data_IF_981409191623
#
_entry.id   IF_981409191623
#
_cell.length_a   1.000
_cell.length_b   1.000
_cell.length_c   1.000
_cell.angle_alpha   90.00
_cell.angle_beta   90.00
_cell.angle_gamma   90.00
#
_symmetry.space_group_name_H-M   'P 1'
#
loop_
_entity.id
_entity.type
_entity.pdbx_description
1 polymer ?
#
# COMPACT_ATOMS: atom_id res chain seq x y z
N UNK A 1 15.50 -12.06 -23.20
CA UNK A 1 14.26 -10.39 -23.30
C UNK A 1 13.91 -10.49 -21.79
N UNK A 2 14.22 -9.26 -21.22
CA UNK A 2 13.64 -8.76 -20.64
C UNK A 2 12.10 -8.14 -20.64
N UNK A 3 11.20 -8.95 -20.09
CA UNK A 3 9.94 -8.55 -19.77
C UNK A 3 9.82 -6.99 -19.28
N UNK A 4 10.13 -5.53 -20.12
CA UNK A 4 10.09 -4.40 -19.52
C UNK A 4 8.91 -4.15 -18.81
N UNK A 5 7.74 -4.56 -18.48
CA UNK A 5 6.04 -4.41 -18.13
C UNK A 5 5.14 -5.13 -18.81
N UNK A 6 4.30 -5.86 -17.39
CA UNK A 6 3.53 -7.41 -17.56
C UNK A 6 2.02 -6.41 -17.48
N UNK A 7 1.20 -6.00 -18.27
CA UNK A 7 0.05 -5.65 -18.38
C UNK A 7 -0.74 -6.97 -18.45
N UNK A 8 -2.22 -6.74 -17.44
CA UNK A 8 -2.98 -8.03 -17.13
C UNK A 8 -4.09 -7.45 -16.66
N UNK A 9 -5.16 -7.54 -17.84
CA UNK A 9 -6.86 -7.38 -17.66
C UNK A 9 -7.91 -7.84 -17.25
N UNK A 10 -8.86 -7.92 -16.68
CA UNK A 10 -10.13 -8.71 -16.72
C UNK A 10 -11.22 -7.84 -15.63
N UNK A 11 -12.01 -8.43 -16.43
CA UNK A 11 -13.83 -7.70 -16.27
C UNK A 11 -13.99 -8.86 -14.80
N UNK A 12 -14.00 -10.12 -14.53
CA UNK A 12 -14.28 -10.65 -13.31
C UNK A 12 -13.23 -11.58 -13.13
N UNK A 13 -12.69 -12.22 -12.22
CA UNK A 13 -12.24 -13.14 -11.51
C UNK A 13 -10.85 -12.78 -11.39
N UNK A 14 -10.11 -13.15 -10.72
CA UNK A 14 -8.91 -13.09 -10.05
C UNK A 14 -7.39 -12.82 -10.88
N UNK A 15 -6.83 -12.12 -10.70
CA UNK A 15 -5.28 -11.91 -11.22
C UNK A 15 -4.33 -12.54 -10.35
N UNK A 16 -3.28 -13.38 -10.72
CA UNK A 16 -2.02 -13.28 -10.01
C UNK A 16 -1.11 -13.50 -10.84
N UNK A 17 -0.38 -12.41 -10.28
CA UNK A 17 1.28 -12.34 -10.99
C UNK A 17 2.21 -12.40 -9.66
N UNK A 18 3.00 -13.19 -10.41
CA UNK A 18 4.16 -13.65 -9.64
C UNK A 18 5.73 -13.89 -10.29
N UNK A 19 6.36 -13.43 -8.97
CA UNK A 19 7.76 -13.27 -9.87
C UNK A 19 8.47 -12.57 -10.93
N UNK A 20 7.70 -11.62 -11.28
CA UNK A 20 8.10 -10.58 -12.05
C UNK A 20 9.37 -9.97 -12.09
N UNK A 21 10.62 -9.57 -12.36
CA UNK A 21 11.16 -8.45 -13.42
C UNK A 21 10.94 -7.84 -14.11
N UNK A 22 10.47 -6.31 -13.94
CA UNK A 22 9.94 -5.41 -14.70
C UNK A 22 8.80 -4.90 -14.30
N UNK A 23 8.12 -3.77 -14.38
CA UNK A 23 7.08 -3.35 -13.81
C UNK A 23 5.55 -3.84 -14.43
N UNK A 24 4.54 -3.70 -13.84
CA UNK A 24 3.45 -4.81 -13.35
C UNK A 24 2.30 -3.51 -13.71
N UNK A 25 1.41 -3.89 -14.72
CA UNK A 25 0.02 -2.98 -14.39
C UNK A 25 -1.19 -4.33 -14.52
N UNK A 26 -1.69 -4.12 -13.16
CA UNK A 26 -2.93 -5.32 -13.33
C UNK A 26 -4.39 -4.81 -12.65
N UNK A 27 -5.22 -4.93 -13.70
CA UNK A 27 -6.52 -3.97 -13.54
C UNK A 27 -8.03 -5.19 -13.03
N UNK A 28 -8.67 -4.97 -12.62
CA UNK A 28 -9.78 -6.34 -12.66
C UNK A 28 -11.36 -5.22 -12.21
N UNK A 29 -12.47 -5.33 -12.88
CA UNK A 29 -13.80 -4.41 -12.30
C UNK A 29 -13.83 -5.41 -10.91
N UNK A 30 -14.18 -6.90 -11.20
CA UNK A 30 -14.49 -7.25 -10.19
C UNK A 30 -13.55 -9.06 -10.10
N UNK A 31 -12.98 -8.67 -8.87
CA UNK A 31 -12.17 -9.90 -8.57
C UNK A 31 -10.77 -9.48 -7.78
N UNK A 32 -9.80 -10.02 -7.04
CA UNK A 32 -8.95 -10.38 -6.46
C UNK A 32 -7.75 -9.85 -7.10
N UNK A 33 -6.84 -8.96 -7.15
CA UNK A 33 -5.61 -8.85 -7.43
C UNK A 33 -4.16 -9.52 -6.55
N UNK A 34 -3.28 -10.73 -6.79
CA UNK A 34 -2.18 -10.56 -6.42
C UNK A 34 -1.18 -10.81 -6.39
N UNK A 35 -0.46 -9.68 -6.23
CA UNK A 35 0.94 -9.25 -7.23
C UNK A 35 2.01 -9.93 -5.97
N UNK A 36 2.79 -10.83 -6.30
CA UNK A 36 3.95 -11.39 -5.50
C UNK A 36 5.36 -11.59 -6.13
N UNK A 37 5.99 -10.46 -5.16
CA UNK A 37 7.03 -10.77 -5.44
C UNK A 37 7.95 -9.84 -6.84
N UNK A 38 7.65 -8.83 -7.15
CA UNK A 38 7.57 -8.04 -8.46
C UNK A 38 8.99 -7.41 -8.01
N UNK A 39 9.75 -6.79 -8.98
CA UNK A 39 10.84 -6.04 -8.91
C UNK A 39 10.85 -5.47 -10.04
N UNK A 40 10.15 -4.05 -9.68
CA UNK A 40 9.46 -2.81 -10.72
C UNK A 40 8.49 -2.17 -10.15
N UNK A 41 8.18 -1.01 -10.92
CA UNK A 41 7.55 -0.29 -10.43
C UNK A 41 5.40 -1.26 -10.63
N UNK A 42 4.82 -1.01 -9.87
CA UNK A 42 3.28 -1.59 -9.93
C UNK A 42 2.13 -0.73 -9.28
N UNK A 43 1.15 -0.84 -10.91
CA UNK A 43 -0.01 0.13 -10.65
C UNK A 43 -1.10 -1.29 -10.57
N UNK A 44 -1.85 -1.40 -9.71
CA UNK A 44 -2.98 -2.39 -9.19
C UNK A 44 -4.64 -1.37 -8.97
N UNK A 45 -5.28 -1.89 -9.89
CA UNK A 45 -6.69 -1.16 -9.66
C UNK A 45 -7.31 -2.33 -9.86
N UNK A 46 -8.50 -1.69 -8.93
CA UNK A 46 -10.31 -2.72 -9.15
C UNK A 46 -11.27 -1.77 -8.50
N UNK A 47 -12.50 -2.50 -9.21
CA UNK A 47 -13.79 -1.82 -8.27
C UNK A 47 -14.15 -2.37 -7.92
N UNK A 48 -14.04 -3.36 -7.43
CA UNK A 48 -14.84 -4.20 -6.56
C UNK A 48 -14.00 -5.58 -6.46
N UNK A 49 -13.29 -5.21 -5.22
CA UNK A 49 -12.32 -6.46 -4.31
C UNK A 49 -10.79 -6.24 -4.11
N UNK A 50 -10.24 -7.36 -4.01
CA UNK A 50 -9.16 -6.91 -2.92
C UNK A 50 -7.57 -7.11 -3.87
N UNK A 51 -7.41 -6.47 -3.59
CA UNK A 51 -5.66 -5.71 -4.08
C UNK A 51 -4.38 -6.45 -2.71
N UNK A 52 -4.15 -7.11 -3.57
CA UNK A 52 -2.88 -7.65 -2.08
C UNK A 52 -1.56 -7.80 -2.64
N UNK A 53 -0.70 -7.06 -2.61
CA UNK A 53 0.71 -7.08 -2.82
C UNK A 53 1.62 -7.42 -1.85
N UNK A 54 2.34 -8.42 -1.95
CA UNK A 54 3.37 -8.78 -1.17
C UNK A 54 4.56 -9.37 -1.82
N UNK A 55 5.86 -9.64 -1.46
CA UNK A 55 7.47 -9.64 -1.77
C UNK A 55 7.73 -8.54 -2.74
N UNK A 56 7.42 -7.42 -2.60
CA UNK A 56 7.51 -6.62 -3.57
C UNK A 56 8.83 -5.60 -3.42
N UNK A 57 9.39 -5.62 -4.49
CA UNK A 57 11.13 -4.51 -4.06
C UNK A 57 10.84 -3.19 -5.55
N UNK A 58 9.45 -2.00 -5.27
CA UNK A 58 9.49 -1.65 -5.82
C UNK A 58 9.83 -0.13 -5.28
N UNK A 59 10.00 1.00 -6.36
CA UNK A 59 10.04 2.61 -5.92
C UNK A 59 8.74 3.03 -6.11
N UNK A 60 7.73 3.04 -6.77
CA UNK A 60 6.76 3.23 -6.96
C UNK A 60 5.38 2.12 -6.97
N UNK A 61 4.44 2.41 -5.78
CA UNK A 61 3.27 1.65 -6.45
C UNK A 61 2.09 2.48 -6.14
N UNK A 62 1.40 2.60 -6.68
CA UNK A 62 0.41 2.84 -7.18
C UNK A 62 -1.20 1.59 -6.75
N UNK A 63 -2.28 1.18 -5.90
CA UNK A 63 -2.99 0.25 -5.71
C UNK A 63 -3.88 1.00 -5.11
N UNK A 64 -5.09 0.77 -5.72
CA UNK A 64 -6.56 1.65 -5.92
C UNK A 64 -7.91 0.64 -6.03
N UNK A 65 -8.59 0.81 -5.45
CA UNK A 65 -10.09 0.07 -4.61
C UNK A 65 -11.08 1.01 -4.79
N UNK A 66 -12.14 0.76 -5.77
CA UNK A 66 -13.46 1.56 -5.26
C UNK A 66 -14.02 0.66 -3.89
N UNK A 67 -14.12 -0.54 -4.16
CA UNK A 67 -14.64 -1.62 -2.81
C UNK A 67 -13.81 -2.70 -2.71
N UNK A 68 -13.29 -2.57 -1.21
CA UNK A 68 -12.16 -3.72 -0.82
C UNK A 68 -11.32 -3.37 -0.58
N UNK A 69 -10.48 -4.29 0.13
CA UNK A 69 -9.04 -3.77 0.72
C UNK A 69 -7.97 -4.01 0.00
N UNK A 70 -6.95 -3.02 -0.07
CA UNK A 70 -5.91 -2.86 -0.35
C UNK A 70 -4.48 -2.92 0.56
N UNK A 71 -3.84 -4.22 0.59
CA UNK A 71 -2.76 -4.68 1.22
C UNK A 71 -1.36 -4.49 0.41
N UNK A 72 -0.34 -3.66 1.32
CA UNK A 72 1.41 -4.05 0.83
C UNK A 72 2.19 -4.22 1.83
N UNK A 73 2.85 -5.30 1.30
CA UNK A 73 3.89 -5.65 2.14
C UNK A 73 5.34 -5.60 1.35
N UNK A 74 6.31 -5.50 1.67
CA UNK A 74 7.40 -5.48 0.81
C UNK A 74 8.66 -4.67 0.96
N UNK A 75 9.41 -4.28 -0.10
CA UNK A 75 10.62 -3.15 0.90
C UNK A 75 10.27 -1.85 0.62
N UNK A 76 10.40 -0.62 0.97
CA UNK A 76 10.98 0.53 0.74
C UNK A 76 11.87 1.19 0.58
N UNK A 77 11.97 1.52 -0.95
CA UNK A 77 13.13 2.48 -1.26
C UNK A 77 12.73 3.93 -0.48
N UNK A 78 14.66 4.18 0.03
CA UNK A 78 14.20 5.44 0.49
C UNK A 78 14.14 6.78 -0.39
N UNK A 79 13.89 6.54 -1.92
CA UNK A 79 13.56 7.78 -2.73
C UNK A 79 11.81 7.01 -3.34
N UNK A 80 11.55 5.93 -2.45
CA UNK A 80 9.91 5.57 -3.35
C UNK A 80 8.57 6.32 -2.78
N UNK A 81 7.80 6.10 -3.53
CA UNK A 81 6.29 6.52 -3.16
C UNK A 81 5.69 5.22 -3.07
N UNK A 82 4.66 5.18 -1.86
CA UNK A 82 3.62 4.17 -1.95
C UNK A 82 2.09 5.37 -1.88
N UNK A 83 1.12 4.84 -2.70
CA UNK A 83 -0.13 5.40 -3.00
C UNK A 83 -1.17 4.49 -2.76
N UNK A 84 -1.81 4.02 -1.57
CA UNK A 84 -2.98 2.87 -1.54
C UNK A 84 -4.32 4.02 -1.27
N UNK A 85 -5.02 3.66 -1.88
CA UNK A 85 -6.61 4.16 -2.28
C UNK A 85 -7.46 3.45 -2.05
N UNK A 86 -8.24 3.40 -1.51
CA UNK A 86 -9.59 2.52 -1.52
C UNK A 86 -11.10 3.40 -0.77
N UNK A 87 -12.20 4.11 -1.59
CA UNK A 87 -13.04 4.19 -1.23
C UNK A 87 -14.03 3.69 -0.24
N UNK A 88 -14.07 2.59 -0.45
CA UNK A 88 -14.65 1.37 1.02
C UNK A 88 -14.38 0.44 1.15
N UNK A 89 -13.11 0.25 2.48
CA UNK A 89 -12.40 -0.38 2.21
C UNK A 89 -11.13 -0.47 3.50
N UNK A 90 -11.12 -1.03 4.12
CA UNK A 90 -9.45 -1.56 5.01
C UNK A 90 -8.00 -1.23 4.28
N UNK A 91 -7.30 -0.27 4.24
CA UNK A 91 -5.70 -0.44 3.50
C UNK A 91 -4.83 -1.04 4.72
N UNK A 92 -4.27 -1.77 4.75
CA UNK A 92 -3.19 -2.04 5.27
C UNK A 92 -1.61 -2.32 5.17
N UNK A 93 -0.95 -1.55 5.35
CA UNK A 93 0.79 -1.55 5.09
C UNK A 93 1.67 -2.62 5.94
N UNK A 94 2.46 -3.24 5.92
CA UNK A 94 3.25 -3.30 6.38
C UNK A 94 4.75 -3.19 6.30
N UNK A 95 5.44 -2.42 6.84
CA UNK A 95 6.46 -1.87 7.08
C UNK A 95 7.47 -2.34 8.01
N UNK A 96 8.47 -2.61 6.85
CA UNK A 96 9.97 -2.72 8.09
C UNK A 96 10.03 -2.19 9.36
N UNK A 97 10.33 -2.86 10.75
CA UNK A 97 10.96 -1.85 11.98
C UNK A 97 12.09 -1.20 11.31
N UNK A 98 13.02 -1.32 10.32
CA UNK A 98 13.84 -0.04 9.78
C UNK A 98 13.57 0.62 8.49
N UNK A 99 12.23 0.69 8.60
CA UNK A 99 11.66 1.66 7.51
C UNK A 99 11.79 3.15 7.93
N UNK A 100 12.47 3.91 6.62
CA UNK A 100 12.00 5.73 6.86
C UNK A 100 10.90 6.01 5.98
N UNK A 101 9.88 6.43 6.54
CA UNK A 101 9.01 7.05 5.65
C UNK A 101 8.27 8.30 6.25
N UNK A 102 7.70 9.19 5.42
CA UNK A 102 7.17 10.46 5.95
C UNK A 102 5.68 9.78 5.39
N UNK A 103 4.56 10.03 6.13
CA UNK A 103 3.26 9.10 5.83
C UNK A 103 2.10 9.94 6.42
N UNK A 104 1.13 10.15 5.19
CA UNK A 104 -0.34 11.04 5.01
C UNK A 104 -0.85 10.00 5.07
N UNK A 105 -2.00 9.59 6.04
CA UNK A 105 -2.93 8.93 6.31
C UNK A 105 -4.21 9.28 6.32
N UNK A 106 -5.10 8.99 5.47
CA UNK A 106 -6.84 9.99 5.34
C UNK A 106 -7.78 9.11 5.62
N UNK A 107 -8.47 8.81 6.85
CA UNK A 107 -9.95 8.18 7.04
C UNK A 107 -11.32 9.26 6.61
N UNK A 108 -12.33 9.55 6.18
CA UNK A 108 -13.85 10.17 6.55
C UNK A 108 -14.42 9.19 7.52
N UNK A 109 -14.55 7.87 7.35
CA UNK A 109 -15.29 7.28 8.04
C UNK A 109 -14.53 5.92 8.31
N UNK A 110 -13.81 5.62 9.94
CA UNK A 110 -13.25 4.86 10.29
C UNK A 110 -11.98 5.34 11.29
N UNK A 111 -10.95 4.58 11.69
CA UNK A 111 -9.53 5.04 12.17
C UNK A 111 -8.64 4.25 11.45
N UNK A 112 -7.48 5.43 12.22
CA UNK A 112 -5.86 5.13 11.95
C UNK A 112 -5.49 4.52 13.19
N UNK A 113 -4.90 3.54 12.93
CA UNK A 113 -3.70 2.82 13.83
C UNK A 113 -2.28 2.52 13.29
N UNK A 114 -1.41 2.46 14.26
CA UNK A 114 0.07 2.51 14.16
C UNK A 114 1.22 2.08 14.58
N UNK A 115 1.64 0.52 14.40
CA UNK A 115 2.63 0.12 15.12
C UNK A 115 3.82 0.82 15.57
N UNK A 116 4.12 1.94 14.43
CA UNK A 116 5.07 2.82 14.59
C UNK A 116 5.53 3.77 16.20
N UNK A 117 6.25 4.38 16.72
CA UNK A 117 6.54 5.45 17.37
C UNK A 117 6.46 6.65 16.24
N UNK A 118 5.19 7.04 16.53
CA UNK A 118 5.42 8.61 15.82
C UNK A 118 5.91 9.70 16.71
N UNK A 119 7.12 10.14 15.82
CA UNK A 119 7.40 11.69 16.20
C UNK A 119 6.26 12.68 15.68
N UNK A 120 5.13 12.90 16.86
CA UNK A 120 4.03 13.84 16.50
C UNK A 120 4.43 14.98 16.39
N UNK A 121 4.08 15.85 14.70
CA UNK A 121 4.32 17.22 14.95
C UNK A 121 3.61 17.74 15.54
N UNK A 122 3.34 19.21 16.17
CA UNK A 122 3.43 20.29 17.21
C UNK A 122 1.14 20.12 17.14
N UNK A 123 0.36 19.54 16.07
CA UNK A 123 -1.08 19.49 15.96
C UNK A 123 -1.47 17.75 16.34
N UNK A 124 -0.52 17.07 16.38
CA UNK A 124 -1.31 15.34 16.34
C UNK A 124 -1.85 15.37 18.21
N UNK A 125 -2.28 16.52 19.03
CA UNK A 125 -2.76 16.24 20.05
C UNK A 125 -4.15 16.55 20.98
N UNK A 126 -4.95 16.06 19.28
CA UNK A 126 -6.26 16.55 19.91
C UNK A 126 -6.91 15.50 19.05
N UNK A 127 -7.53 14.15 19.92
CA UNK A 127 -8.51 13.16 19.17
C UNK A 127 -9.97 14.52 19.31
N UNK A 128 -10.39 14.10 17.91
CA UNK A 128 -11.96 13.72 17.70
C UNK A 128 -12.42 13.99 16.78
N UNK A 129 -11.92 14.57 15.83
CA UNK A 129 -12.65 14.38 14.40
C UNK A 129 -11.77 14.81 12.93
N UNK A 130 -10.09 14.72 12.84
CA UNK A 130 -8.94 15.27 12.12
C UNK A 130 -8.87 13.58 11.47
N UNK A 131 -9.36 13.51 10.40
CA UNK A 131 -9.47 12.40 8.76
C UNK A 131 -8.04 12.42 8.64
N UNK A 132 -7.33 13.15 8.79
CA UNK A 132 -6.09 13.41 8.49
C UNK A 132 -4.82 13.07 9.47
N UNK A 133 -3.88 12.07 9.17
CA UNK A 133 -2.67 11.86 10.01
C UNK A 133 -1.59 12.15 9.48
N UNK A 134 -0.54 12.56 9.76
CA UNK A 134 0.52 12.99 9.21
C UNK A 134 1.95 12.77 10.59
N UNK A 135 2.97 11.87 9.94
CA UNK A 135 3.75 11.76 10.69
C UNK A 135 5.03 11.02 10.22
N UNK A 136 6.08 11.02 10.64
CA UNK A 136 7.49 10.79 10.27
C UNK A 136 7.82 9.17 11.08
N UNK A 137 8.56 8.78 10.05
CA UNK A 137 9.12 7.31 10.21
C UNK A 137 10.38 7.26 10.60
N UNK A 138 11.21 7.21 11.40
CA UNK A 138 12.91 7.24 10.65
C UNK A 138 13.62 8.33 10.39
N UNK A 139 13.86 7.88 9.43
CA UNK A 139 14.46 9.10 8.49
C UNK A 139 13.59 10.15 7.69
N UNK A 140 12.45 9.63 7.41
CA UNK A 140 11.37 9.80 6.58
C UNK A 140 11.59 9.77 4.94
N UNK A 141 12.64 9.33 4.34
CA UNK A 141 13.00 9.77 2.73
C UNK A 141 12.05 9.18 1.88
N UNK A 142 11.40 8.26 2.50
CA UNK A 142 10.01 7.43 1.12
C UNK A 142 8.82 8.08 1.68
N UNK A 143 7.80 8.19 0.59
CA UNK A 143 6.85 8.77 1.08
C UNK A 143 5.69 7.84 1.10
N UNK A 144 4.72 7.71 1.88
CA UNK A 144 3.22 7.11 1.83
C UNK A 144 2.57 7.51 2.15
N UNK A 145 1.33 7.64 1.41
CA UNK A 145 -0.15 8.19 1.41
C UNK A 145 -1.03 6.77 1.35
N UNK A 146 -1.99 6.70 2.51
CA UNK A 146 -2.71 5.80 2.45
C UNK A 146 -4.40 6.81 2.67
N UNK A 147 -5.36 6.84 1.72
CA UNK A 147 -6.41 7.02 2.05
C UNK A 147 -7.82 6.23 1.49
N UNK A 148 -8.90 6.31 2.68
CA UNK A 148 -10.21 5.59 2.36
C UNK A 148 -11.34 6.75 2.93
N UNK A 149 -12.11 6.56 2.66
CA UNK A 149 -13.18 7.20 2.83
C UNK A 149 -14.20 6.71 3.98
N UNK A 150 -14.31 5.27 3.62
CA UNK A 150 -14.98 4.28 4.51
C UNK A 150 -14.25 3.08 4.94
N UNK A 151 -13.38 3.09 6.09
CA UNK A 151 -12.62 2.47 6.41
C UNK A 151 -11.13 2.30 7.66
N UNK A 152 -10.37 1.12 7.32
CA UNK A 152 -9.87 1.61 8.81
C UNK A 152 -8.41 1.60 7.86
N UNK A 153 -7.40 2.21 8.36
CA UNK A 153 -6.09 2.51 7.97
C UNK A 153 -5.04 1.76 9.10
N UNK A 154 -4.30 0.66 8.93
CA UNK A 154 -3.05 -0.04 9.71
C UNK A 154 -1.71 0.41 8.90
N UNK A 155 -1.09 0.72 9.71
CA UNK A 155 0.12 0.86 9.60
C UNK A 155 0.72 -0.21 10.47
N UNK A 156 1.58 -1.60 9.92
CA UNK A 156 1.82 -2.90 11.11
C UNK A 156 2.89 -2.90 11.10
N UNK A 157 4.05 -2.70 12.18
CA UNK A 157 5.29 -3.75 11.50
C UNK A 157 5.48 -5.29 11.48
N UNK A 158 5.59 -4.94 9.75
CA UNK A 158 6.18 -6.28 9.30
C UNK A 158 7.71 -6.66 9.54
N UNK A 159 7.74 -8.48 9.70
CA UNK A 159 8.87 -8.52 9.96
C UNK A 159 9.56 -8.58 8.05
N UNK A 160 11.01 -8.26 7.67
CA UNK A 160 11.58 -8.40 6.01
C UNK A 160 11.46 -10.34 6.04
N UNK A 161 11.04 -10.69 6.78
CA UNK A 161 10.88 -12.26 6.55
C UNK A 161 9.94 -13.20 5.98
N UNK A 162 8.83 -12.32 5.80
CA UNK A 162 7.26 -12.70 5.18
C UNK A 162 7.91 -12.75 3.65
N UNK A 163 8.59 -12.27 2.68
CA UNK A 163 9.15 -12.00 1.77
C UNK A 163 9.21 -14.01 1.32
N UNK A 164 8.54 -14.56 0.50
CA UNK A 164 9.04 -16.21 0.07
C UNK A 164 10.38 -16.15 -0.94
N UNK A 165 11.27 -17.01 -0.33
CA UNK A 165 12.50 -17.25 -0.75
C UNK A 165 12.44 -17.57 -2.15
#
# INVERSE_FOLDING_TARGET
DAVRTVTVESVSGSLDVSRVAGDVRAETVSGQLRLNGVTGDIVGETVSGRIDIAGARSKSVRAESVSGQVGYSGTFDPAGTYNLTSHSGALTLRLPASAGATNRLETFSGSVDSDFPVTMGANAGRASHDTRFEFTIGNGRSRITAETFSGNIRIQRGMARDLPE
#
